data_IF_756064359675
#
_entry.id   IF_756064359675
#
_cell.length_a   1.000
_cell.length_b   1.000
_cell.length_c   1.000
_cell.angle_alpha   90.00
_cell.angle_beta   90.00
_cell.angle_gamma   90.00
#
_symmetry.space_group_name_H-M   'P 1'
#
loop_
_entity.id
_entity.type
_entity.pdbx_description
1 polymer ?
#
# COMPACT_ATOMS: atom_id res chain seq x y z
N UNK A 1 -34.04 -7.38 28.68
CA UNK A 1 -33.03 -7.63 29.12
C UNK A 1 -31.84 -7.31 28.04
N UNK A 2 -31.09 -5.86 28.30
CA UNK A 2 -30.29 -5.43 27.06
C UNK A 2 -29.06 -6.00 27.18
N UNK A 3 -28.22 -5.96 26.07
CA UNK A 3 -26.50 -6.34 26.45
C UNK A 3 -26.15 -5.49 25.32
N UNK A 4 -25.77 -4.21 26.05
CA UNK A 4 -25.08 -3.26 25.18
C UNK A 4 -23.85 -3.55 24.82
N UNK A 5 -22.93 -3.38 24.05
CA UNK A 5 -21.41 -3.55 24.21
C UNK A 5 -20.75 -4.18 22.48
N UNK A 6 -20.93 -3.52 21.52
CA UNK A 6 -19.99 -3.92 20.20
C UNK A 6 -19.23 -2.82 20.39
N UNK A 7 -17.96 -3.26 20.88
CA UNK A 7 -16.81 -2.39 20.94
C UNK A 7 -15.94 -2.60 19.78
N UNK A 8 -15.36 -1.45 18.96
CA UNK A 8 -14.37 -1.41 18.24
C UNK A 8 -13.42 -2.45 18.11
N UNK A 9 -13.25 -3.18 17.38
CA UNK A 9 -11.54 -4.11 17.33
C UNK A 9 -11.86 -4.38 16.07
N UNK A 10 -12.25 -4.18 14.96
CA UNK A 10 -12.27 -4.55 13.45
C UNK A 10 -11.12 -3.51 12.24
N UNK A 11 -9.60 -3.83 12.97
CA UNK A 11 -8.98 -3.09 12.15
C UNK A 11 -7.73 -3.37 12.91
N UNK A 12 -7.02 -4.85 12.76
CA UNK A 12 -6.02 -5.40 12.73
C UNK A 12 -5.45 -6.24 12.00
N UNK A 13 -5.56 -6.58 11.21
CA UNK A 13 -5.31 -7.89 9.92
C UNK A 13 -5.40 -6.85 8.57
N UNK A 14 -4.62 -7.07 7.50
CA UNK A 14 -3.45 -7.37 6.88
C UNK A 14 -2.02 -6.29 6.70
N UNK A 15 -1.18 -6.26 7.72
CA UNK A 15 0.07 -5.50 7.05
C UNK A 15 0.49 -7.02 6.54
N UNK A 16 0.90 -7.13 5.39
CA UNK A 16 1.89 -7.92 4.61
C UNK A 16 3.12 -7.97 5.63
N UNK A 17 3.26 -9.13 5.87
CA UNK A 17 4.52 -9.00 7.31
C UNK A 17 5.40 -10.47 6.73
N UNK A 18 6.10 -10.41 5.79
CA UNK A 18 7.61 -11.32 5.56
C UNK A 18 7.91 -11.79 7.10
N UNK A 19 7.43 -13.16 7.41
CA UNK A 19 8.14 -13.76 8.44
C UNK A 19 8.92 -14.49 7.92
N UNK A 20 10.16 -14.68 6.85
CA UNK A 20 11.29 -15.73 6.47
C UNK A 20 12.12 -15.47 8.12
N UNK A 21 11.35 -16.51 9.08
CA UNK A 21 12.23 -17.04 9.56
C UNK A 21 12.43 -18.73 9.35
N UNK A 22 13.61 -18.85 9.35
CA UNK A 22 13.85 -20.40 9.65
C UNK A 22 13.53 -20.99 10.70
N UNK A 23 12.59 -22.16 10.60
CA UNK A 23 11.64 -22.95 11.36
C UNK A 23 12.07 -24.44 11.14
N UNK A 24 12.52 -24.84 12.52
CA UNK A 24 12.51 -26.03 12.66
C UNK A 24 11.11 -27.63 12.24
N UNK A 25 11.81 -28.65 11.41
CA UNK A 25 10.83 -29.51 10.77
C UNK A 25 9.23 -30.18 11.68
N UNK A 26 9.46 -30.39 13.30
CA UNK A 26 9.28 -30.58 14.15
C UNK A 26 7.64 -29.50 14.22
N UNK A 27 8.18 -28.03 14.36
CA UNK A 27 7.13 -26.94 14.54
C UNK A 27 5.88 -26.96 13.50
N UNK A 28 7.20 -27.33 11.97
CA UNK A 28 6.09 -27.19 10.96
C UNK A 28 5.28 -28.51 11.14
N UNK A 29 5.47 -29.28 11.16
CA UNK A 29 4.58 -30.37 11.22
C UNK A 29 3.23 -30.18 12.13
N UNK A 30 3.13 -29.42 13.57
CA UNK A 30 2.27 -28.81 14.15
C UNK A 30 1.47 -27.82 13.75
N UNK A 31 1.83 -26.78 12.74
CA UNK A 31 1.56 -25.57 12.11
C UNK A 31 0.69 -26.58 11.09
N UNK A 32 1.31 -27.23 10.38
CA UNK A 32 0.41 -27.78 8.70
C UNK A 32 -0.90 -28.82 9.82
N UNK A 33 -0.89 -29.51 10.91
CA UNK A 33 -1.90 -29.77 11.09
C UNK A 33 -3.18 -28.82 11.63
N UNK A 34 -2.53 -27.52 12.67
CA UNK A 34 -3.07 -26.77 12.68
C UNK A 34 -3.90 -26.08 11.81
N UNK A 35 -3.49 -25.89 10.82
CA UNK A 35 -3.66 -24.88 9.64
C UNK A 35 -4.60 -25.94 8.53
N UNK A 36 -4.42 -27.46 8.65
CA UNK A 36 -5.63 -28.26 7.82
C UNK A 36 -6.59 -28.29 8.67
N UNK A 37 -6.76 -28.01 10.10
CA UNK A 37 -7.93 -27.63 11.09
C UNK A 37 -8.47 -26.81 10.53
N UNK A 38 -8.00 -25.61 10.70
CA UNK A 38 -8.15 -23.86 10.51
C UNK A 38 -9.11 -23.99 8.96
N UNK A 39 -8.74 -24.95 8.66
CA UNK A 39 -9.13 -24.63 6.82
C UNK A 39 -10.27 -25.43 6.96
N UNK A 40 -10.83 -26.47 7.55
CA UNK A 40 -11.98 -27.52 7.71
C UNK A 40 -13.27 -26.44 8.17
N UNK A 41 -12.36 -25.70 9.29
CA UNK A 41 -13.50 -24.83 9.82
C UNK A 41 -13.94 -23.59 9.22
N UNK A 42 -12.82 -22.71 8.24
CA UNK A 42 -13.76 -21.95 7.83
C UNK A 42 -14.42 -22.78 6.09
N UNK A 43 -13.81 -23.71 5.35
CA UNK A 43 -14.90 -24.36 4.86
C UNK A 43 -16.36 -24.73 5.25
N UNK A 44 -16.73 -24.92 6.25
CA UNK A 44 -17.86 -25.19 7.27
C UNK A 44 -18.59 -23.61 6.91
N UNK A 45 -17.72 -22.70 7.81
CA UNK A 45 -18.49 -21.40 7.89
C UNK A 45 -18.37 -20.61 6.39
N UNK A 46 -17.52 -20.95 5.24
CA UNK A 46 -18.22 -20.52 3.69
C UNK A 46 -19.62 -20.94 3.89
N UNK A 47 -19.79 -22.47 3.64
CA UNK A 47 -20.72 -23.03 3.36
C UNK A 47 -22.18 -23.09 4.24
N UNK A 48 -22.14 -21.89 4.99
CA UNK A 48 -23.16 -22.42 6.14
C UNK A 48 -23.69 -20.53 6.06
N UNK A 49 -22.71 -19.79 5.60
CA UNK A 49 -23.04 -18.26 5.86
C UNK A 49 -23.94 -17.88 4.58
N UNK A 50 -25.23 -17.47 4.57
CA UNK A 50 -25.99 -16.69 3.95
C UNK A 50 -25.32 -15.19 3.06
N UNK A 51 -24.70 -14.54 4.35
CA UNK A 51 -24.74 -12.98 3.84
C UNK A 51 -23.18 -13.26 2.91
N UNK A 52 -23.29 -12.58 2.46
CA UNK A 52 -21.43 -12.35 1.13
C UNK A 52 -20.65 -11.64 1.69
N UNK A 53 -20.83 -10.57 2.70
CA UNK A 53 -19.63 -10.11 3.31
C UNK A 53 -19.10 -10.39 4.31
N UNK A 54 -19.98 -11.50 5.13
CA UNK A 54 -19.46 -12.58 5.99
C UNK A 54 -19.00 -13.56 5.20
N UNK A 55 -18.94 -13.94 3.97
CA UNK A 55 -18.34 -15.05 2.52
C UNK A 55 -17.28 -14.54 2.76
N UNK A 56 -17.02 -13.35 2.21
CA UNK A 56 -16.05 -12.36 2.04
C UNK A 56 -14.87 -12.55 2.80
N UNK A 57 -15.31 -12.30 4.51
CA UNK A 57 -14.36 -11.82 5.39
C UNK A 57 -13.92 -13.42 5.47
N UNK A 58 -14.59 -15.23 5.50
CA UNK A 58 -14.15 -16.26 5.21
C UNK A 58 -13.14 -16.50 4.38
N UNK A 59 -13.37 -15.88 2.85
CA UNK A 59 -12.26 -16.03 2.02
C UNK A 59 -11.45 -15.55 2.24
N UNK A 60 -11.41 -14.21 3.11
CA UNK A 60 -9.82 -13.21 2.86
C UNK A 60 -8.92 -14.29 4.20
N UNK A 61 -9.60 -14.51 5.14
CA UNK A 61 -9.04 -15.36 6.06
C UNK A 61 -8.05 -16.54 5.81
N UNK A 62 -9.40 -16.95 4.61
CA UNK A 62 -8.42 -18.86 3.87
C UNK A 62 -7.68 -17.98 2.88
N UNK A 63 -7.46 -17.04 2.20
CA UNK A 63 -6.41 -16.89 1.74
C UNK A 63 -5.16 -16.12 2.24
N UNK A 64 -5.25 -15.56 3.08
CA UNK A 64 -4.03 -15.47 4.69
C UNK A 64 -3.23 -17.01 4.79
N UNK A 65 -4.48 -17.57 4.95
CA UNK A 65 -4.16 -19.48 5.74
C UNK A 65 -3.12 -19.48 4.52
N UNK A 66 -3.96 -19.61 2.90
CA UNK A 66 -3.40 -20.32 1.80
C UNK A 66 -1.38 -19.53 1.58
N UNK A 67 -1.58 -17.88 1.96
CA UNK A 67 -0.65 -17.58 1.57
C UNK A 67 0.56 -17.45 2.96
N UNK A 68 0.28 -17.50 3.78
CA UNK A 68 1.66 -18.66 5.29
C UNK A 68 1.89 -19.84 4.73
N UNK A 69 1.27 -20.40 4.16
CA UNK A 69 1.60 -22.07 3.63
C UNK A 69 2.75 -21.84 2.35
N UNK A 70 2.77 -20.54 1.56
CA UNK A 70 2.94 -20.48 0.19
C UNK A 70 2.41 -21.20 -0.41
N UNK A 71 0.96 -21.25 -0.53
CA UNK A 71 0.41 -21.81 -1.79
C UNK A 71 -0.65 -20.45 -2.26
N UNK A 72 -0.03 -19.36 -2.69
CA UNK A 72 -0.33 -18.42 -3.69
C UNK A 72 -1.24 -18.60 -4.48
N UNK A 73 -1.42 -19.74 -5.30
CA UNK A 73 -2.30 -19.94 -6.43
C UNK A 73 -3.65 -20.19 -5.85
N UNK A 74 -3.48 -20.69 -4.43
CA UNK A 74 -5.18 -20.62 -3.88
C UNK A 74 -5.50 -19.53 -3.44
N UNK A 75 -4.39 -18.74 -3.12
CA UNK A 75 -4.70 -17.23 -2.09
C UNK A 75 -5.63 -17.13 -3.06
N UNK A 76 -4.51 -16.41 -4.15
CA UNK A 76 -4.93 -15.56 -5.36
C UNK A 76 -6.89 -16.04 -5.77
N UNK A 77 -6.76 -17.18 -5.88
CA UNK A 77 -8.24 -17.83 -6.03
C UNK A 77 -9.36 -17.46 -5.28
N UNK A 78 -8.66 -17.64 -3.62
CA UNK A 78 -9.90 -17.22 -3.17
C UNK A 78 -10.20 -15.44 -2.58
N UNK A 79 -9.00 -14.75 -2.98
CA UNK A 79 -9.55 -13.06 -3.25
C UNK A 79 -9.86 -12.70 -4.30
N UNK A 80 -10.02 -13.66 -5.76
CA UNK A 80 -10.79 -13.35 -7.14
C UNK A 80 -12.58 -13.44 -6.50
N UNK A 81 -12.41 -14.30 -5.91
CA UNK A 81 -14.14 -14.74 -5.92
C UNK A 81 -14.90 -13.29 -4.85
N UNK A 82 -13.62 -12.85 -3.71
CA UNK A 82 -14.60 -12.04 -3.21
C UNK A 82 -14.57 -10.75 -4.27
N UNK A 83 -13.85 -10.50 -5.42
CA UNK A 83 -14.76 -9.58 -5.85
C UNK A 83 -15.51 -9.62 -7.57
N UNK A 84 -16.01 -11.12 -7.34
CA UNK A 84 -17.19 -11.58 -7.88
C UNK A 84 -18.37 -11.46 -7.21
N UNK A 85 -18.28 -11.34 -5.85
CA UNK A 85 -19.15 -10.71 -5.08
C UNK A 85 -20.15 -9.92 -4.46
N UNK A 86 -20.57 -9.45 -5.70
CA UNK A 86 -21.88 -8.08 -6.19
C UNK A 86 -21.93 -7.28 -4.56
N UNK A 87 -22.26 -8.16 -3.44
CA UNK A 87 -23.09 -7.76 -1.97
C UNK A 87 -21.81 -7.53 -1.12
N UNK A 88 -20.85 -7.82 -1.44
CA UNK A 88 -19.72 -7.64 -0.15
C UNK A 88 -19.13 -6.23 0.15
N UNK A 89 -19.30 -6.02 1.37
CA UNK A 89 -18.72 -4.56 1.97
C UNK A 89 -17.79 -4.07 1.31
N UNK A 90 -17.95 -2.83 0.85
CA UNK A 90 -16.12 -2.18 0.67
C UNK A 90 -15.30 -2.10 1.11
N UNK A 91 -15.34 -2.13 2.39
CA UNK A 91 -14.16 -2.64 2.91
C UNK A 91 -13.23 -4.06 2.91
N UNK A 92 -13.79 -4.76 2.42
CA UNK A 92 -13.90 -6.35 2.06
C UNK A 92 -13.54 -6.76 0.97
N UNK A 93 -13.71 -5.52 0.20
CA UNK A 93 -13.59 -5.80 -1.35
C UNK A 93 -11.86 -4.81 -1.73
N UNK A 94 -11.65 -3.59 -1.03
CA UNK A 94 -10.60 -3.23 -0.98
C UNK A 94 -9.39 -3.98 -0.05
N UNK A 95 -9.60 -4.53 1.17
CA UNK A 95 -8.65 -5.46 1.37
C UNK A 95 -8.64 -6.90 0.70
N UNK A 96 -9.13 -7.47 -0.21
CA UNK A 96 -8.85 -8.16 -1.06
C UNK A 96 -8.16 -8.03 -2.07
N UNK A 97 -8.28 -6.24 -2.68
CA UNK A 97 -7.77 -5.60 -3.66
C UNK A 97 -6.26 -5.67 -3.36
N UNK A 98 -5.84 -5.56 -2.17
CA UNK A 98 -4.79 -5.27 -1.28
C UNK A 98 -4.27 -6.32 -1.20
N UNK A 99 -4.64 -7.26 -0.91
CA UNK A 99 -3.90 -8.41 -0.36
C UNK A 99 -3.37 -9.26 -2.13
N UNK A 100 -4.54 -8.88 -2.88
CA UNK A 100 -3.87 -9.59 -4.39
C UNK A 100 -3.00 -8.72 -5.19
N UNK A 101 -3.13 -7.63 -5.03
CA UNK A 101 -1.64 -6.61 -5.09
C UNK A 101 -0.61 -7.28 -4.57
N UNK A 102 -0.25 -7.20 -3.22
CA UNK A 102 0.49 -7.86 -2.07
C UNK A 102 0.87 -9.04 -3.14
N UNK A 103 0.29 -10.16 -3.60
CA UNK A 103 0.67 -11.25 -3.74
C UNK A 103 1.31 -11.31 -5.09
N UNK A 104 0.46 -10.38 -5.93
CA UNK A 104 1.14 -10.31 -7.35
C UNK A 104 2.47 -9.74 -7.16
N UNK A 105 2.78 -8.74 -6.80
CA UNK A 105 4.29 -8.49 -6.53
C UNK A 105 4.75 -9.15 -5.95
N UNK A 106 4.75 -9.87 -4.60
CA UNK A 106 5.33 -11.11 -4.36
C UNK A 106 5.97 -12.72 -5.13
N UNK A 107 4.76 -12.61 -6.39
CA UNK A 107 5.39 -13.40 -7.33
C UNK A 107 5.95 -12.90 -8.39
N UNK A 108 6.01 -11.63 -8.30
CA UNK A 108 6.82 -10.93 -9.70
C UNK A 108 5.81 -10.77 -10.69
N UNK A 109 4.28 -10.16 -10.95
CA UNK A 109 3.47 -10.04 -11.72
C UNK A 109 2.96 -9.02 -10.99
N UNK A 110 3.81 -8.28 -11.81
CA UNK A 110 4.15 -6.48 -11.57
C UNK A 110 2.32 -5.75 -12.31
N UNK A 111 2.54 -6.35 -13.39
CA UNK A 111 1.35 -5.59 -14.47
C UNK A 111 0.08 -5.90 -13.77
N UNK A 112 -0.20 -7.62 -13.47
CA UNK A 112 -1.62 -7.88 -12.93
C UNK A 112 -1.57 -7.37 -11.37
N UNK A 113 -0.57 -6.30 -10.63
CA UNK A 113 -0.52 -6.11 -9.04
C UNK A 113 -1.30 -4.18 -9.59
N UNK A 114 -0.68 -3.65 -11.01
CA UNK A 114 -0.91 -2.77 -11.43
C UNK A 114 -2.80 -2.98 -11.64
N UNK A 115 -2.77 -3.83 -12.41
CA UNK A 115 -4.71 -4.20 -12.35
C UNK A 115 -5.37 -3.63 -11.45
N UNK A 116 -4.89 -4.74 -10.83
CA UNK A 116 -5.55 -4.84 -9.23
C UNK A 116 -5.93 -3.54 -8.42
N UNK A 117 -4.60 -2.60 -8.37
CA UNK A 117 -4.32 -1.15 -7.85
C UNK A 117 -5.96 -0.34 -8.53
N UNK A 118 -5.45 -0.25 -9.76
CA UNK A 118 -6.49 0.13 -10.82
C UNK A 118 -7.79 -0.32 -10.21
N UNK A 119 -8.33 -1.33 -10.50
CA UNK A 119 -10.05 -1.88 -9.92
C UNK A 119 -10.29 -1.37 -8.74
N UNK A 120 -9.49 -1.16 -7.60
CA UNK A 120 -9.21 -0.75 -6.22
C UNK A 120 -9.82 0.32 -6.18
N UNK A 121 -9.14 1.21 -7.19
CA UNK A 121 -10.01 2.92 -7.42
C UNK A 121 -10.97 2.87 -8.03
N UNK A 122 -11.70 2.50 -8.75
CA UNK A 122 -12.74 1.94 -10.02
C UNK A 122 -13.95 1.69 -9.16
N UNK A 123 -13.53 0.63 -7.66
CA UNK A 123 -14.56 0.32 -7.09
C UNK A 123 -15.06 1.80 -6.02
N UNK A 124 -14.08 2.33 -5.70
CA UNK A 124 -14.82 3.37 -4.22
C UNK A 124 -15.48 4.58 -5.06
N UNK A 125 -14.46 5.11 -6.77
CA UNK A 125 -15.19 6.28 -7.48
C UNK A 125 -16.81 5.10 -7.85
N UNK A 126 -16.96 4.30 -8.25
CA UNK A 126 -18.69 3.75 -8.91
C UNK A 126 -19.43 4.25 -7.45
N UNK A 127 -18.99 3.53 -6.12
CA UNK A 127 -19.66 3.62 -5.18
C UNK A 127 -20.10 4.77 -4.35
N UNK A 128 -19.23 5.83 -4.92
CA UNK A 128 -19.34 7.29 -4.12
C UNK A 128 -19.99 7.90 -4.80
N UNK A 129 -20.59 7.61 -6.21
CA UNK A 129 -21.42 8.23 -6.99
C UNK A 129 -22.95 7.38 -6.45
N UNK A 130 -22.50 6.34 -5.75
CA UNK A 130 -24.49 5.99 -5.76
C UNK A 130 -24.72 5.96 -4.22
N UNK A 131 -23.45 6.45 -3.61
CA UNK A 131 -24.30 6.16 -1.54
C UNK A 131 -23.84 7.60 -0.85
N UNK A 132 -23.61 8.70 -1.74
CA UNK A 132 -23.47 9.99 -0.80
C UNK A 132 -22.32 9.80 0.39
N UNK A 133 -21.04 9.80 -0.39
CA UNK A 133 -20.20 10.78 0.72
C UNK A 133 -19.30 10.14 2.01
N UNK A 134 -20.52 9.72 2.70
CA UNK A 134 -19.71 10.07 4.48
C UNK A 134 -19.03 8.74 5.09
N UNK A 135 -18.85 7.85 4.32
CA UNK A 135 -17.90 6.68 4.92
C UNK A 135 -16.57 6.13 4.07
N UNK A 136 -16.87 7.06 2.87
CA UNK A 136 -15.31 6.62 1.71
C UNK A 136 -14.31 6.95 2.00
N UNK A 137 -13.54 7.99 2.61
CA UNK A 137 -12.69 8.72 3.02
C UNK A 137 -11.33 8.01 3.10
N UNK A 138 -11.54 6.82 4.22
CA UNK A 138 -10.15 6.11 4.84
C UNK A 138 -10.04 5.00 3.94
N UNK A 139 -10.99 4.14 3.00
CA UNK A 139 -11.19 3.24 2.20
C UNK A 139 -10.32 3.95 1.24
N UNK A 140 -10.37 5.49 0.63
CA UNK A 140 -9.90 6.25 -0.72
C UNK A 140 -8.64 6.91 0.08
N UNK A 141 -8.18 6.56 0.70
CA UNK A 141 -6.88 7.07 1.55
C UNK A 141 -6.08 5.80 1.31
N UNK A 142 -6.98 4.84 1.55
CA UNK A 142 -5.92 2.81 1.50
C UNK A 142 -5.99 2.99 0.46
N UNK A 143 -6.95 2.83 -0.49
CA UNK A 143 -6.54 2.69 -2.43
C UNK A 143 -5.65 3.47 -2.91
N UNK A 144 -5.91 4.70 -2.39
CA UNK A 144 -4.07 5.65 -3.05
C UNK A 144 -3.30 5.30 -2.59
N UNK A 145 -2.99 4.94 -1.16
CA UNK A 145 -1.69 4.35 -0.57
C UNK A 145 -1.28 2.97 -1.55
N UNK A 146 -2.15 2.16 -1.71
CA UNK A 146 -2.05 0.99 -2.38
C UNK A 146 -1.52 1.46 -3.85
N UNK A 147 -2.27 1.93 -4.68
CA UNK A 147 -1.84 2.58 -6.14
C UNK A 147 -0.51 3.06 -5.90
N UNK A 148 -0.31 3.87 -4.86
CA UNK A 148 0.92 4.47 -4.60
C UNK A 148 2.28 3.57 -4.65
N UNK A 149 1.97 2.27 -4.16
CA UNK A 149 2.92 1.47 -3.44
C UNK A 149 3.04 0.29 -4.87
N UNK A 150 1.98 0.31 -5.20
CA UNK A 150 1.90 -0.89 -6.68
C UNK A 150 2.86 0.05 -7.55
N UNK A 151 2.96 1.11 -7.84
CA UNK A 151 3.64 2.43 -8.68
C UNK A 151 5.41 2.33 -8.47
N UNK A 152 5.54 2.12 -6.99
CA UNK A 152 6.58 2.28 -6.61
C UNK A 152 7.70 1.12 -7.01
N UNK A 153 6.62 0.26 -6.88
CA UNK A 153 7.57 -1.22 -6.75
C UNK A 153 7.60 -1.29 -8.48
N UNK A 154 6.71 -1.31 -9.44
CA UNK A 154 7.41 -0.93 -10.85
C UNK A 154 7.91 0.24 -11.22
N UNK A 155 8.64 0.81 -10.43
CA UNK A 155 9.37 2.14 -11.05
C UNK A 155 8.46 2.87 -11.81
N UNK A 156 7.40 3.33 -11.62
CA UNK A 156 6.33 3.88 -12.62
C UNK A 156 5.98 5.26 -11.55
N UNK A 157 6.80 5.89 -11.42
CA UNK A 157 6.57 6.66 -10.06
C UNK A 157 6.03 8.12 -10.86
N UNK A 158 4.66 8.08 -10.79
CA UNK A 158 3.94 9.42 -11.29
C UNK A 158 3.68 10.32 -10.08
N UNK A 159 3.71 10.03 -8.27
CA UNK A 159 3.74 10.31 -7.52
C UNK A 159 5.26 10.87 -6.59
N UNK A 160 5.38 12.09 -6.08
CA UNK A 160 7.06 12.32 -5.68
C UNK A 160 6.99 12.04 -4.50
N UNK A 161 6.02 11.70 -3.38
CA UNK A 161 5.82 10.51 -2.13
C UNK A 161 6.65 9.13 -2.57
N UNK A 162 6.02 9.01 -3.86
CA UNK A 162 6.37 7.48 -4.36
C UNK A 162 7.67 7.35 -4.21
N UNK A 163 8.64 8.50 -5.26
CA UNK A 163 9.74 8.79 -5.76
C UNK A 163 10.57 8.74 -4.03
N UNK A 164 10.07 9.70 -3.22
CA UNK A 164 11.04 9.90 -2.23
C UNK A 164 11.09 8.56 -1.51
N UNK A 165 9.88 8.36 -0.98
CA UNK A 165 9.91 6.47 -0.54
C UNK A 165 10.55 5.60 -1.04
N UNK A 166 10.96 5.45 -2.24
CA UNK A 166 11.29 4.53 -3.51
C UNK A 166 13.43 5.04 -3.41
N UNK A 167 13.44 6.31 -3.48
CA UNK A 167 15.06 6.96 -3.09
C UNK A 167 15.80 6.37 -2.17
N UNK A 168 14.64 6.54 -1.20
CA UNK A 168 15.58 6.24 0.48
C UNK A 168 15.39 4.86 0.66
N UNK A 169 15.00 4.25 -0.03
CA UNK A 169 15.11 2.69 -0.37
C UNK A 169 16.25 2.27 -0.98
N UNK A 170 16.82 3.13 -2.13
CA UNK A 170 17.54 2.65 -2.96
C UNK A 170 19.17 3.24 -2.28
N UNK A 171 18.77 4.46 -1.78
CA UNK A 171 20.09 5.01 -0.56
C UNK A 171 20.90 3.97 0.21
N UNK A 172 19.48 3.39 0.79
CA UNK A 172 19.82 2.36 1.92
C UNK A 172 20.51 1.22 1.29
N UNK A 173 20.21 0.69 0.37
CA UNK A 173 20.48 -0.39 -0.53
C UNK A 173 21.68 0.21 -1.39
N UNK A 174 22.05 1.36 -1.33
CA UNK A 174 23.43 1.88 -1.76
C UNK A 174 23.12 1.82 -3.51
N UNK A 175 22.45 1.58 -3.86
CA UNK A 175 22.05 2.21 -5.30
C UNK A 175 21.89 3.46 -5.36
N UNK A 176 22.60 4.11 -5.17
CA UNK A 176 22.67 5.93 -5.55
C UNK A 176 22.53 6.44 -6.96
N UNK A 177 22.83 5.83 -8.09
CA UNK A 177 22.45 6.52 -9.05
C UNK A 177 21.31 6.21 -9.48
N UNK A 178 20.14 5.13 -9.09
CA UNK A 178 18.75 5.47 -9.18
C UNK A 178 18.13 6.01 -7.68
N UNK A 179 18.45 6.19 -6.98
CA UNK A 179 18.11 6.88 -5.84
C UNK A 179 18.16 8.67 -5.83
N UNK A 180 19.38 8.94 -6.84
CA UNK A 180 19.37 10.05 -7.50
C UNK A 180 18.58 10.65 -8.54
N UNK A 181 18.10 9.53 -9.21
CA UNK A 181 17.26 9.89 -10.21
C UNK A 181 15.61 10.16 -9.50
N UNK A 182 15.52 9.35 -8.73
CA UNK A 182 14.11 9.41 -7.99
C UNK A 182 14.01 10.49 -7.52
N UNK A 183 14.92 11.20 -6.47
CA UNK A 183 14.96 12.54 -5.66
C UNK A 183 14.99 13.42 -6.77
N UNK A 184 15.53 13.70 -7.69
CA UNK A 184 15.42 14.65 -8.98
C UNK A 184 13.83 14.58 -9.26
N UNK A 185 13.35 13.16 -9.75
CA UNK A 185 11.91 13.55 -10.07
C UNK A 185 11.17 13.91 -9.38
N UNK A 186 10.95 13.17 -8.16
CA UNK A 186 10.39 13.86 -6.74
C UNK A 186 10.82 15.73 -6.84
N UNK A 187 11.60 15.85 -7.06
CA UNK A 187 11.80 17.66 -6.44
C UNK A 187 11.35 18.54 -8.18
N UNK A 188 11.35 17.63 -9.48
CA UNK A 188 11.05 18.38 -11.13
C UNK A 188 9.75 18.14 -10.97
N UNK A 189 8.73 17.18 -10.49
CA UNK A 189 7.08 17.74 -10.52
C UNK A 189 6.41 18.70 -10.08
N UNK A 190 7.36 19.76 -9.15
CA UNK A 190 6.50 20.69 -8.74
C UNK A 190 7.11 22.01 -8.85
N UNK A 191 8.02 21.90 -9.95
CA UNK A 191 8.21 22.94 -10.45
C UNK A 191 7.91 23.96 -11.87
N UNK A 192 6.93 22.97 -12.45
CA UNK A 192 5.87 23.48 -13.42
C UNK A 192 4.91 23.81 -13.45
N UNK A 193 4.26 23.25 -12.37
CA UNK A 193 2.46 23.67 -12.00
C UNK A 193 2.86 25.32 -11.51
N UNK A 194 2.59 26.06 -12.44
CA UNK A 194 2.87 27.67 -12.20
C UNK A 194 1.21 28.04 -12.03
N UNK A 195 -0.19 27.19 -11.87
CA UNK A 195 -1.51 27.33 -11.69
C UNK A 195 -1.76 26.77 -10.67
N UNK A 196 -2.08 26.98 -9.74
CA UNK A 196 -2.72 26.49 -8.40
C UNK A 196 -4.39 26.25 -8.97
N UNK A 197 -5.04 26.54 -9.83
CA UNK A 197 -6.08 26.45 -9.86
C UNK A 197 -7.11 24.89 -10.20
N UNK A 198 -6.07 24.21 -10.87
CA UNK A 198 -7.01 23.05 -12.14
C UNK A 198 -6.68 21.75 -11.84
N UNK A 199 -5.36 21.31 -11.33
CA UNK A 199 -5.12 20.03 -11.09
C UNK A 199 -5.96 19.02 -9.85
N UNK A 200 -6.89 18.52 -10.17
CA UNK A 200 -7.20 17.56 -9.15
C UNK A 200 -6.06 16.12 -8.90
N UNK A 201 -5.01 16.35 -9.46
CA UNK A 201 -3.72 15.52 -8.79
C UNK A 201 -3.13 15.25 -7.54
N UNK A 202 -4.03 14.12 -7.39
CA UNK A 202 -3.03 13.51 -5.63
C UNK A 202 -3.67 14.28 -4.26
N UNK A 203 -4.40 14.83 -3.68
CA UNK A 203 -5.18 14.67 -2.87
C UNK A 203 -5.44 13.75 -2.14
N UNK A 204 -4.73 13.26 -1.47
CA UNK A 204 -4.24 12.25 -0.61
C UNK A 204 -3.31 12.15 0.64
N UNK A 205 -1.61 12.95 0.11
CA UNK A 205 -0.83 13.52 0.90
C UNK A 205 -0.43 14.37 0.78
N UNK A 206 -1.23 15.21 1.65
CA UNK A 206 -1.18 16.91 1.73
C UNK A 206 0.35 17.32 2.52
N UNK A 207 0.66 17.29 1.30
CA UNK A 207 2.84 17.26 1.67
C UNK A 207 3.86 17.67 0.74
N UNK A 208 2.97 18.57 -0.28
CA UNK A 208 3.77 19.07 -1.90
C UNK A 208 5.32 19.62 -1.38
N UNK A 209 5.22 20.77 -0.28
CA UNK A 209 6.38 21.15 0.02
C UNK A 209 7.40 20.76 1.13
N UNK A 210 6.71 19.37 2.14
CA UNK A 210 7.12 18.90 2.84
C UNK A 210 8.27 17.47 2.06
N UNK A 211 7.33 16.78 1.47
CA UNK A 211 7.82 16.06 0.52
C UNK A 211 8.97 16.50 -0.75
N UNK A 212 8.93 17.79 -0.74
CA UNK A 212 9.92 18.86 -1.97
C UNK A 212 10.94 18.84 -1.06
N UNK A 213 10.51 19.17 0.50
CA UNK A 213 11.96 19.66 1.30
C UNK A 213 12.40 18.23 1.57
N UNK A 214 11.85 17.04 1.66
CA UNK A 214 12.85 15.54 2.17
C UNK A 214 13.18 15.11 1.32
N UNK A 215 12.65 15.61 -0.24
CA UNK A 215 13.35 15.15 -1.39
C UNK A 215 15.02 15.92 -1.62
N UNK A 216 14.51 17.01 -1.10
CA UNK A 216 15.97 18.00 -1.10
C UNK A 216 17.00 17.81 -0.64
N UNK A 217 16.53 17.46 0.80
CA UNK A 217 17.04 17.24 1.83
C UNK A 217 17.97 15.58 1.89
N UNK A 218 17.46 14.77 1.11
CA UNK A 218 17.82 13.15 0.46
C UNK A 218 19.00 13.32 -0.49
N UNK A 219 18.44 14.12 -2.03
CA UNK A 219 19.58 14.18 -2.65
C UNK A 219 20.67 14.94 -1.94
N UNK A 220 20.79 16.16 -1.19
CA UNK A 220 21.97 16.93 -0.59
C UNK A 220 22.60 15.58 0.29
N UNK A 221 21.72 14.81 0.84
CA UNK A 221 22.67 13.82 1.96
C UNK A 221 23.43 12.45 1.04
N UNK A 222 22.64 12.27 -0.46
CA UNK A 222 22.86 11.42 -0.94
C UNK A 222 24.29 11.87 -1.72
N UNK A 223 24.31 13.32 -2.20
CA UNK A 223 25.77 13.87 -2.53
C UNK A 223 27.27 13.63 -2.06
N UNK A 224 26.49 14.04 -0.48
CA UNK A 224 27.22 14.28 0.60
C UNK A 224 28.09 12.87 0.46
N UNK A 225 27.62 11.43 0.45
CA UNK A 225 27.54 9.61 0.51
C UNK A 225 28.43 9.90 -1.22
N UNK A 226 28.59 10.51 -2.07
CA UNK A 226 29.21 10.48 -3.11
C UNK A 226 30.51 11.48 -3.40
N UNK A 227 30.94 12.08 -2.23
CA UNK A 227 31.53 12.87 -1.64
C UNK A 227 32.13 14.14 -2.74
N UNK A 228 30.79 14.35 -3.07
CA UNK A 228 30.08 16.00 -3.83
C UNK A 228 29.69 17.00 -2.89
N UNK A 229 31.08 17.03 -2.12
CA UNK A 229 31.12 18.06 -0.69
C UNK A 229 30.08 19.57 -1.17
N UNK A 230 30.17 20.41 -2.24
CA UNK A 230 30.55 21.30 -2.52
C UNK A 230 28.68 21.21 -3.37
N UNK A 231 27.89 20.66 -4.32
CA UNK A 231 26.81 20.37 -4.16
C UNK A 231 25.98 20.02 -3.09
N UNK A 232 26.25 19.37 -2.01
CA UNK A 232 25.92 18.63 -1.21
C UNK A 232 25.30 19.84 -0.10
N UNK A 233 26.67 20.77 0.51
CA UNK A 233 25.93 22.10 1.31
C UNK A 233 25.39 22.95 -0.05
N UNK A 234 25.57 23.16 -1.06
CA UNK A 234 24.54 24.15 -2.27
C UNK A 234 23.07 23.83 -1.91
N UNK A 235 22.48 22.11 -1.93
CA UNK A 235 21.22 21.57 -1.95
C UNK A 235 20.64 21.85 -0.46
N UNK A 236 22.20 21.77 0.54
CA UNK A 236 21.33 21.27 1.98
C UNK A 236 20.98 22.49 2.29
N UNK A 237 21.73 23.50 1.95
CA UNK A 237 21.50 25.62 2.46
C UNK A 237 20.49 26.09 1.72
N UNK A 238 20.07 25.61 0.23
CA UNK A 238 18.86 25.96 -0.18
C UNK A 238 17.57 25.27 0.36
N UNK A 239 17.26 24.10 1.00
CA UNK A 239 16.17 23.00 1.73
C UNK A 239 16.39 23.85 3.19
N UNK A 240 17.34 24.00 3.57
CA UNK A 240 17.28 25.18 5.19
C UNK A 240 16.50 26.36 4.87
N UNK A 241 17.34 27.31 3.57
CA UNK A 241 16.00 28.31 3.45
C UNK A 241 14.87 28.24 3.23
N UNK A 242 14.23 27.15 2.76
CA UNK A 242 12.87 26.77 2.24
C UNK A 242 12.44 26.23 3.13
N UNK A 243 12.96 25.67 4.61
CA UNK A 243 12.03 25.23 5.77
C UNK A 243 12.09 26.61 6.38
N UNK A 244 12.87 27.57 7.19
CA UNK A 244 12.57 28.62 7.29
C UNK A 244 11.86 29.43 6.92
N UNK A 245 11.52 29.67 5.62
CA UNK A 245 10.51 29.96 5.22
C UNK A 245 9.37 30.26 5.08
N UNK A 246 9.40 28.82 5.35
CA UNK A 246 7.96 28.36 5.69
C UNK A 246 7.53 27.98 6.81
N UNK A 247 8.34 27.65 7.84
CA UNK A 247 8.02 27.58 9.02
C UNK A 247 8.26 28.38 10.23
N UNK A 248 8.54 29.82 9.78
CA UNK A 248 8.84 30.75 10.71
C UNK A 248 9.43 31.00 11.46
N UNK A 249 10.72 30.19 11.52
CA UNK A 249 11.69 30.14 12.31
C UNK A 249 12.69 30.89 12.15
#
# INVERSE_FOLDING_TARGET
MGCTGVGDDGCAAVLVTGAVGRRTEGENRLLDESYAQAQLVLEQCHSTQSDESTKGLVLLTMSTLFSERGTFADAIQKLQKIQELGLSSLAVRVAASEALAGLYLESYQDDASSVTADMCLQLLETIRLEIGGGGSEFLEARAKALKGLVELVHGNVESGNVALSYGEFLHCMRDFQMARELYQKATQDVSESKDFTDSQSLSACNMNSEMLLGATCALGQLEAHLRNFDDAEEILTAALKKAEERFEI
#
